data_IF_364991573701
#
_entry.id   IF_364991573701
#
_cell.length_a   1.000
_cell.length_b   1.000
_cell.length_c   1.000
_cell.angle_alpha   90.00
_cell.angle_beta   90.00
_cell.angle_gamma   90.00
#
_symmetry.space_group_name_H-M   'P 1'
#
loop_
_entity.id
_entity.type
_entity.pdbx_description
1 polymer ?
#
# COMPACT_ATOMS: atom_id res chain seq x y z
N UNK A 1 9.74 -6.31 -7.84
CA UNK A 1 9.48 -4.56 -7.82
C UNK A 1 10.42 -3.88 -7.26
N UNK A 2 11.10 -4.26 -5.96
CA UNK A 2 11.95 -3.72 -4.95
C UNK A 2 13.58 -3.51 -5.69
N UNK A 3 14.34 -4.82 -6.34
CA UNK A 3 15.41 -4.71 -7.51
C UNK A 3 15.07 -3.66 -8.45
N UNK A 4 13.93 -3.98 -8.86
CA UNK A 4 13.92 -3.26 -10.40
C UNK A 4 14.13 -1.55 -10.36
N UNK A 5 13.78 -0.88 -9.12
CA UNK A 5 13.81 0.24 -8.77
C UNK A 5 14.81 0.92 -8.13
N UNK A 6 16.14 -0.14 -7.94
CA UNK A 6 17.10 0.32 -7.96
C UNK A 6 17.49 0.26 -6.12
N UNK A 7 16.33 -0.43 -5.55
CA UNK A 7 16.57 -0.42 -3.78
C UNK A 7 17.34 -1.91 -4.02
N UNK A 8 18.71 -1.47 -2.54
CA UNK A 8 20.13 -2.28 -2.60
C UNK A 8 19.37 -3.27 -1.38
N UNK A 9 18.54 -2.82 -0.52
CA UNK A 9 17.65 -3.72 0.64
C UNK A 9 16.72 -4.07 1.09
N UNK A 10 16.43 -5.68 1.07
CA UNK A 10 14.67 -5.77 1.16
C UNK A 10 14.70 -6.97 2.40
N UNK A 11 13.94 -6.13 3.13
CA UNK A 11 13.28 -7.34 4.52
C UNK A 11 12.25 -7.72 4.15
N UNK A 12 11.62 -8.66 4.50
CA UNK A 12 10.66 -9.31 4.59
C UNK A 12 10.07 -9.90 6.28
N UNK A 13 8.65 -9.36 6.78
CA UNK A 13 8.68 -9.41 7.79
C UNK A 13 6.81 -10.36 7.29
N UNK A 14 6.93 -11.46 8.14
CA UNK A 14 5.73 -12.58 7.76
C UNK A 14 5.24 -11.87 9.67
N UNK A 15 3.71 -12.01 8.74
CA UNK A 15 2.24 -11.87 9.69
C UNK A 15 1.52 -12.69 9.57
N UNK A 16 1.61 -14.16 9.60
CA UNK A 16 0.86 -14.99 9.35
C UNK A 16 -0.69 -14.53 9.88
N UNK A 17 -0.93 -14.62 10.80
CA UNK A 17 -2.47 -14.27 12.27
C UNK A 17 -3.24 -12.92 11.11
N UNK A 18 -2.36 -11.83 10.81
CA UNK A 18 -3.13 -11.18 9.54
C UNK A 18 -3.84 -10.97 8.95
N UNK A 19 -3.01 -12.38 8.34
CA UNK A 19 -3.81 -13.01 7.24
C UNK A 19 -4.84 -14.09 7.13
N UNK A 20 -4.89 -14.42 7.93
CA UNK A 20 -6.11 -15.17 8.81
C UNK A 20 -7.24 -14.49 9.30
N UNK A 21 -6.71 -12.97 9.91
CA UNK A 21 -7.94 -11.91 9.75
C UNK A 21 -8.24 -11.79 8.57
N UNK A 22 -8.14 -11.60 7.45
CA UNK A 22 -8.69 -11.75 6.15
C UNK A 22 -10.12 -12.94 5.98
N UNK A 23 -9.36 -14.01 6.34
CA UNK A 23 -10.07 -15.17 6.05
C UNK A 23 -12.09 -14.61 7.32
N UNK A 24 -11.73 -13.91 8.43
CA UNK A 24 -12.74 -13.50 9.11
C UNK A 24 -14.06 -12.85 8.62
N UNK A 25 -15.18 -13.73 8.40
CA UNK A 25 -16.29 -13.73 7.38
C UNK A 25 -16.95 -11.85 6.99
N UNK A 26 -16.83 -12.04 5.94
CA UNK A 26 -17.54 -10.98 5.72
C UNK A 26 -18.97 -10.40 6.76
N UNK A 27 -18.85 -9.16 6.80
CA UNK A 27 -19.82 -8.80 7.14
C UNK A 27 -19.74 -8.62 8.95
N UNK A 28 -18.53 -9.01 9.48
CA UNK A 28 -17.75 -8.89 10.88
C UNK A 28 -18.14 -7.19 11.39
N UNK A 29 -17.87 -6.21 10.24
CA UNK A 29 -17.47 -4.68 10.66
C UNK A 29 -18.28 -3.64 9.28
N UNK A 30 -19.72 -3.68 10.20
CA UNK A 30 -20.51 -3.58 9.52
C UNK A 30 -20.11 -1.95 8.62
N UNK A 31 -20.12 -1.27 7.20
CA UNK A 31 -19.83 -0.17 6.46
C UNK A 31 -18.67 -0.78 5.89
N UNK A 32 -17.84 -1.29 6.47
CA UNK A 32 -16.51 -1.32 5.99
C UNK A 32 -16.48 -2.31 4.71
N UNK A 33 -15.17 -2.42 3.86
CA UNK A 33 -14.90 -3.08 2.85
C UNK A 33 -15.02 -4.13 3.09
N UNK A 34 -14.82 -5.78 2.05
CA UNK A 34 -14.46 -6.89 2.83
C UNK A 34 -13.05 -7.23 2.78
N UNK A 35 -12.55 -6.49 2.70
CA UNK A 35 -10.85 -6.77 3.04
C UNK A 35 -10.53 -5.66 3.82
N UNK A 36 -11.47 -5.26 4.72
CA UNK A 36 -10.88 -4.26 5.70
C UNK A 36 -10.19 -5.53 6.71
N UNK A 37 -8.95 -4.87 7.07
CA UNK A 37 -8.01 -5.44 8.44
C UNK A 37 -8.03 -4.18 9.22
N UNK A 38 -8.59 -4.44 10.67
CA UNK A 38 -8.39 -3.53 11.63
C UNK A 38 -6.58 -3.16 11.67
N UNK A 39 -6.81 -2.02 11.93
CA UNK A 39 -5.46 -1.34 12.29
C UNK A 39 -4.05 -1.84 11.52
N UNK A 40 -4.23 -2.46 10.54
CA UNK A 40 -3.74 -2.94 9.06
C UNK A 40 -2.24 -1.85 9.17
N UNK A 41 -2.54 -0.91 8.95
CA UNK A 41 -1.91 -0.14 8.46
C UNK A 41 -0.85 0.55 9.64
N UNK A 42 -1.05 1.02 10.67
CA UNK A 42 -0.89 1.07 12.19
C UNK A 42 0.04 -0.16 12.52
N UNK A 43 0.26 -1.03 12.32
CA UNK A 43 1.01 -2.21 12.68
C UNK A 43 2.01 -2.27 11.31
N UNK A 44 1.76 -2.09 10.11
CA UNK A 44 3.00 -1.88 9.20
C UNK A 44 3.81 -0.76 9.68
N UNK A 45 3.19 0.17 10.13
CA UNK A 45 4.23 1.46 10.32
C UNK A 45 4.94 1.10 11.55
N UNK A 46 4.12 0.73 12.65
CA UNK A 46 5.35 0.03 13.77
C UNK A 46 6.19 -0.89 13.41
N UNK A 47 6.48 -1.68 12.42
CA UNK A 47 7.44 -2.26 12.09
C UNK A 47 8.07 -1.70 11.45
N UNK A 48 7.80 -0.95 10.25
CA UNK A 48 8.72 0.08 9.72
C UNK A 48 9.34 1.13 10.85
N UNK A 49 8.94 1.56 12.07
CA UNK A 49 9.63 2.08 12.37
C UNK A 49 10.60 1.57 13.23
N UNK A 50 10.12 0.84 13.93
CA UNK A 50 11.11 -0.26 14.56
C UNK A 50 12.29 -0.46 13.60
N UNK A 51 12.11 -0.63 12.00
CA UNK A 51 13.54 -1.10 11.77
C UNK A 51 14.09 0.42 11.28
N UNK A 52 13.05 1.25 11.29
CA UNK A 52 13.61 2.63 11.04
C UNK A 52 14.93 3.27 12.35
N UNK A 53 14.63 2.80 13.25
CA UNK A 53 14.91 3.11 13.90
C UNK A 53 16.44 2.23 14.50
N UNK A 54 16.76 0.58 14.36
CA UNK A 54 17.46 0.48 14.11
C UNK A 54 18.31 0.89 13.43
N UNK A 55 18.25 1.26 12.03
CA UNK A 55 18.79 1.53 10.51
C UNK A 55 19.38 3.61 10.87
N UNK A 56 18.93 4.12 11.91
CA UNK A 56 18.68 5.51 11.76
C UNK A 56 18.15 5.90 10.90
N UNK A 57 16.91 5.81 10.22
CA UNK A 57 16.53 6.22 8.92
C UNK A 57 15.94 7.49 9.26
N UNK A 58 16.36 8.85 8.55
CA UNK A 58 15.31 9.99 8.39
C UNK A 58 13.90 9.81 7.83
N UNK A 59 13.43 8.44 7.29
CA UNK A 59 12.33 8.80 6.65
C UNK A 59 11.33 7.28 6.65
N UNK A 60 10.09 7.10 7.23
CA UNK A 60 9.13 5.72 6.30
C UNK A 60 8.42 6.83 5.37
N UNK A 61 8.58 5.82 4.74
CA UNK A 61 7.77 6.47 3.33
C UNK A 61 6.60 5.24 3.16
N UNK A 62 5.48 5.61 2.70
CA UNK A 62 4.08 5.01 2.76
C UNK A 62 3.24 5.22 1.61
N UNK A 63 3.04 4.51 0.26
CA UNK A 63 2.24 4.80 -0.91
C UNK A 63 0.42 5.31 -0.74
N UNK A 64 0.24 5.52 -0.01
CA UNK A 64 -1.53 5.65 0.75
C UNK A 64 -1.76 6.73 -0.76
N UNK A 65 -3.02 6.90 -0.86
CA UNK A 65 -3.59 7.95 -2.05
C UNK A 65 -4.67 8.41 -1.80
N UNK A 66 -5.11 9.40 -2.35
CA UNK A 66 -6.21 9.82 -1.46
C UNK A 66 -7.25 9.19 -1.71
N UNK A 67 -7.48 8.11 -2.36
CA UNK A 67 -9.21 7.16 -2.78
C UNK A 67 -8.68 6.59 -1.92
N UNK A 68 -7.91 6.29 -0.94
CA UNK A 68 -7.45 5.42 0.32
C UNK A 68 -8.29 6.22 1.35
N UNK A 69 -7.50 7.23 2.09
CA UNK A 69 -8.18 8.14 2.77
C UNK A 69 -9.55 8.19 3.05
N UNK A 70 -10.36 7.91 1.76
CA UNK A 70 -11.95 8.16 1.76
C UNK A 70 -12.75 6.93 2.97
N UNK A 71 -11.80 6.02 2.43
CA UNK A 71 -12.39 4.66 2.72
C UNK A 71 -11.66 4.30 4.07
N UNK A 72 -10.89 4.26 4.85
CA UNK A 72 -10.18 3.89 5.88
C UNK A 72 -9.60 4.89 6.45
N UNK A 73 -9.90 5.05 7.90
CA UNK A 73 -9.79 5.97 8.98
C UNK A 73 -7.99 6.02 9.07
N UNK A 74 -7.39 4.72 8.75
CA UNK A 74 -5.45 4.21 9.58
C UNK A 74 -5.11 4.59 8.18
N UNK A 75 -5.58 5.72 7.35
CA UNK A 75 -4.89 6.38 6.14
C UNK A 75 -5.22 7.48 6.35
N UNK A 76 -5.96 8.40 7.04
CA UNK A 76 -6.17 9.45 7.24
C UNK A 76 -4.95 10.81 7.67
N UNK A 77 -5.20 11.81 7.56
CA UNK A 77 -4.23 12.51 7.79
C UNK A 77 -3.88 12.64 9.66
N UNK A 78 -5.08 12.73 10.09
CA UNK A 78 -5.08 12.56 12.03
C UNK A 78 -4.45 11.57 11.93
N UNK A 79 -5.13 10.66 11.97
CA UNK A 79 -4.27 9.32 11.85
C UNK A 79 -2.52 9.17 11.62
N UNK A 80 -1.86 9.91 10.70
CA UNK A 80 -0.68 9.65 10.42
C UNK A 80 0.02 10.85 10.86
N UNK A 81 -0.88 11.81 11.75
CA UNK A 81 -0.24 12.84 12.75
C UNK A 81 0.13 12.28 14.23
N UNK A 82 -1.12 11.49 14.64
CA UNK A 82 -0.96 10.63 16.10
C UNK A 82 0.23 9.73 16.03
N UNK A 83 0.42 9.00 14.54
CA UNK A 83 1.28 8.55 14.87
C UNK A 83 3.00 8.49 14.67
N UNK A 84 2.84 10.04 14.06
CA UNK A 84 4.26 10.73 13.78
C UNK A 84 4.73 10.84 15.35
N UNK A 85 3.47 11.17 15.87
CA UNK A 85 3.75 11.68 17.55
C UNK A 85 4.14 10.45 18.57
N UNK A 86 3.32 9.40 18.06
CA UNK A 86 3.67 8.07 18.57
C UNK A 86 4.99 7.47 18.46
N UNK A 87 5.49 7.76 17.40
CA UNK A 87 7.32 7.23 17.61
C UNK A 87 8.21 8.17 18.02
N UNK A 88 7.83 9.28 18.00
CA UNK A 88 9.07 10.24 18.64
C UNK A 88 8.69 10.35 19.87
N UNK A 89 7.39 10.11 20.50
CA UNK A 89 7.17 9.59 21.66
C UNK A 89 7.77 8.53 22.12
N UNK A 90 7.67 7.54 21.39
CA UNK A 90 8.27 5.57 21.78
C UNK A 90 9.41 5.71 21.87
N UNK A 91 10.36 6.17 20.67
CA UNK A 91 11.83 6.21 20.32
C UNK A 91 12.12 7.44 20.71
N UNK A 92 13.59 7.44 21.51
CA UNK A 92 14.41 8.76 21.65
C UNK A 92 15.33 8.58 20.86
N UNK A 93 15.08 7.39 19.49
CA UNK A 93 16.26 7.54 18.55
C UNK A 93 15.47 8.36 17.81
N UNK A 94 14.59 7.69 17.06
CA UNK A 94 13.41 8.36 16.25
C UNK A 94 13.18 9.77 16.39
N UNK A 95 13.35 10.27 17.76
CA UNK A 95 12.92 11.83 18.10
C UNK A 95 14.36 12.12 17.17
N UNK A 96 15.21 11.73 18.13
CA UNK A 96 16.72 12.36 18.23
C UNK A 96 17.02 12.86 15.92
N UNK A 97 16.97 11.61 15.42
CA UNK A 97 16.76 11.67 13.81
C UNK A 97 16.44 12.42 13.04
N UNK A 98 15.20 12.78 13.83
CA UNK A 98 13.94 13.85 13.08
C UNK A 98 13.04 12.36 12.25
N UNK A 99 13.26 11.39 12.40
CA UNK A 99 12.49 10.67 11.45
C UNK A 99 11.19 10.81 11.07
N UNK A 100 10.85 11.06 9.89
CA UNK A 100 9.37 11.43 9.61
C UNK A 100 8.14 10.32 8.62
N UNK A 101 7.42 10.42 9.02
CA UNK A 101 6.40 9.86 8.10
C UNK A 101 6.00 10.61 6.69
N UNK A 102 6.54 9.63 5.32
CA UNK A 102 6.47 10.52 4.43
C UNK A 102 5.07 9.82 3.43
N UNK A 103 4.16 10.68 2.72
CA UNK A 103 3.08 10.38 2.65
C UNK A 103 3.69 10.68 0.77
N UNK A 104 3.48 10.65 -0.61
CA UNK A 104 4.64 11.82 -1.75
C UNK A 104 2.64 11.40 -2.00
N UNK A 105 2.23 10.29 -2.37
CA UNK A 105 0.83 10.10 -2.90
C UNK A 105 -0.27 10.32 -2.19
N UNK A 106 -0.60 11.19 -1.15
CA UNK A 106 -1.58 11.40 -0.54
C UNK A 106 -2.38 12.19 -1.12
N UNK A 107 -2.45 13.30 -1.76
CA UNK A 107 -3.06 13.88 -2.57
C UNK A 107 -3.59 13.91 -4.00
N UNK A 108 -2.94 12.69 -4.70
CA UNK A 108 -3.31 12.09 -5.64
C UNK A 108 -4.47 10.60 -5.49
N UNK A 109 -5.06 10.83 -6.81
CA UNK A 109 -6.27 9.43 -6.85
C UNK A 109 -5.53 8.71 -7.80
N UNK A 110 -6.29 7.41 -7.29
CA UNK A 110 -5.20 6.36 -8.33
C UNK A 110 -4.66 6.33 -9.69
N UNK A 111 -5.86 7.29 -10.50
CA UNK A 111 -5.75 7.57 -11.61
C UNK A 111 -4.25 8.56 -12.03
N UNK A 112 -4.38 9.31 -11.33
CA UNK A 112 -2.83 10.38 -11.32
C UNK A 112 -1.71 9.50 -11.02
N UNK A 113 -2.01 8.58 -9.75
CA UNK A 113 -0.67 8.26 -9.42
C UNK A 113 -0.39 6.79 -11.02
N UNK A 114 -1.35 6.71 -11.46
CA UNK A 114 -0.99 5.41 -12.64
C UNK A 114 -0.25 6.47 -14.11
N UNK A 115 -0.79 7.71 -14.45
CA UNK A 115 -0.03 8.76 -15.38
C UNK A 115 1.42 8.52 -14.72
N UNK A 116 1.53 9.60 -13.24
CA UNK A 116 2.62 9.68 -12.48
C UNK A 116 3.89 8.12 -12.94
N UNK A 117 3.30 7.18 -12.18
CA UNK A 117 3.94 5.67 -12.77
C UNK A 117 4.34 5.80 -14.00
N UNK A 118 4.07 6.47 -15.02
CA UNK A 118 4.15 6.30 -16.38
C UNK A 118 5.44 7.23 -16.08
N UNK A 119 5.01 8.19 -16.57
CA UNK A 119 6.01 9.68 -16.77
C UNK A 119 7.16 9.15 -15.72
N UNK A 120 7.62 9.04 -15.02
CA UNK A 120 8.66 8.32 -14.02
C UNK A 120 9.49 7.29 -14.38
N UNK A 121 8.78 6.40 -16.06
CA UNK A 121 8.68 4.91 -15.86
C UNK A 121 9.39 3.86 -14.50
N UNK A 122 7.99 4.06 -13.80
CA UNK A 122 7.80 2.72 -13.09
C UNK A 122 7.73 1.63 -13.87
N UNK A 123 7.87 0.21 -13.45
CA UNK A 123 8.32 -1.20 -14.20
C UNK A 123 6.68 -1.59 -13.79
N UNK A 124 5.18 -0.93 -14.30
CA UNK A 124 3.92 -1.47 -14.21
C UNK A 124 3.70 -3.01 -14.05
N UNK A 125 4.54 -3.93 -15.10
CA UNK A 125 4.14 -5.22 -15.59
C UNK A 125 4.79 -5.52 -13.92
N UNK A 126 5.34 -5.30 -13.38
CA UNK A 126 5.77 -6.06 -11.71
C UNK A 126 4.77 -5.18 -10.65
N UNK A 127 4.22 -4.21 -10.69
CA UNK A 127 3.02 -4.15 -10.06
C UNK A 127 2.07 -5.40 -9.12
N UNK A 128 1.40 -5.33 -8.38
CA UNK A 128 0.39 -6.42 -8.02
C UNK A 128 -0.37 -5.86 -7.36
N UNK A 129 -2.01 -5.76 -7.37
CA UNK A 129 -2.72 -5.15 -6.97
C UNK A 129 -4.36 -6.52 -6.59
N UNK A 130 -3.73 -7.56 -6.94
CA UNK A 130 -4.41 -8.77 -6.46
C UNK A 130 -4.79 -9.06 -5.38
N UNK A 131 -5.89 -9.01 -4.79
CA UNK A 131 -6.32 -9.56 -3.11
C UNK A 131 -6.21 -11.02 -2.88
N UNK A 132 -5.88 -12.07 -3.72
CA UNK A 132 -5.51 -13.12 -4.06
C UNK A 132 -4.59 -13.53 -4.14
N UNK A 133 -4.07 -14.67 -3.61
CA UNK A 133 -2.52 -15.15 -3.44
C UNK A 133 -2.64 -16.25 -4.92
N UNK A 134 -1.51 -15.99 -5.21
CA UNK A 134 -1.13 -16.92 -7.07
C UNK A 134 -0.09 -16.00 -7.78
N UNK A 135 0.32 -16.66 -8.67
CA UNK A 135 0.88 -15.77 -9.95
C UNK A 135 0.65 -14.90 -10.87
N UNK A 136 -0.73 -15.08 -10.66
CA UNK A 136 -1.56 -14.17 -11.53
C UNK A 136 -2.74 -13.31 -10.88
N UNK A 137 -3.00 -12.48 -11.65
CA UNK A 137 -4.33 -11.55 -10.93
C UNK A 137 -5.59 -12.73 -11.40
N UNK A 138 -6.50 -12.01 -10.35
CA UNK A 138 -7.70 -13.13 -10.51
C UNK A 138 -8.71 -11.93 -11.83
N UNK A 139 -8.42 -10.74 -11.65
CA UNK A 139 -8.84 -9.76 -12.83
C UNK A 139 -11.03 -9.22 -11.83
N UNK A 140 -10.96 -9.93 -10.92
CA UNK A 140 -12.48 -10.43 -10.27
C UNK A 140 -12.54 -9.37 -8.93
N UNK A 141 -11.62 -9.52 -8.24
CA UNK A 141 -11.56 -8.63 -7.01
C UNK A 141 -11.31 -7.28 -7.16
N UNK A 142 -11.64 -6.51 -6.19
CA UNK A 142 -11.72 -4.85 -5.48
C UNK A 142 -10.67 -4.11 -6.05
N UNK A 143 -9.23 -4.97 -6.18
CA UNK A 143 -8.12 -4.64 -6.25
C UNK A 143 -7.88 -4.47 -7.80
N UNK A 144 -8.07 -5.62 -8.41
CA UNK A 144 -8.56 -5.99 -9.95
C UNK A 144 -8.85 -5.02 -10.68
N UNK A 145 -10.16 -4.78 -9.88
CA UNK A 145 -11.14 -4.11 -10.41
C UNK A 145 -10.82 -2.31 -10.53
N UNK A 146 -10.27 -2.39 -9.46
CA UNK A 146 -9.59 -0.41 -9.32
C UNK A 146 -8.48 -0.44 -10.31
N UNK A 147 -7.60 -1.17 -10.24
CA UNK A 147 -6.55 -1.59 -11.13
C UNK A 147 -7.48 -1.04 -12.81
N UNK A 148 -8.05 -1.70 -13.34
CA UNK A 148 -9.00 -1.83 -14.65
C UNK A 148 -9.50 -0.45 -14.70
N UNK A 149 -10.05 0.11 -14.31
CA UNK A 149 -10.68 1.15 -13.50
C UNK A 149 -9.52 2.41 -13.73
N UNK A 150 -8.85 2.08 -13.09
CA UNK A 150 -7.45 3.23 -12.87
C UNK A 150 -6.96 3.39 -14.09
N UNK A 151 -6.30 2.60 -14.65
CA UNK A 151 -5.61 2.34 -15.93
C UNK A 151 -6.56 2.76 -17.28
N UNK A 152 -7.65 2.97 -17.20
CA UNK A 152 -8.74 3.33 -18.35
C UNK A 152 -9.10 4.76 -18.21
N UNK A 153 -9.18 4.82 -16.96
CA UNK A 153 -9.61 6.21 -16.70
C UNK A 153 -8.23 6.92 -17.02
N UNK A 154 -7.01 6.47 -16.71
CA UNK A 154 -5.94 6.99 -17.31
C UNK A 154 -5.35 7.28 -18.87
N UNK A 155 -6.17 6.94 -19.21
CA UNK A 155 -5.41 6.32 -20.42
C UNK A 155 -4.32 5.69 -21.12
N UNK A 156 -4.41 5.04 -20.06
CA UNK A 156 -3.07 4.20 -20.29
C UNK A 156 -3.50 2.91 -20.51
N UNK A 157 -2.26 1.94 -21.07
CA UNK A 157 -2.59 0.43 -21.33
C UNK A 157 -1.81 -0.55 -20.25
N UNK A 158 -2.37 -0.68 -19.96
CA UNK A 158 -1.95 -2.30 -18.22
C UNK A 158 -1.16 -2.63 -19.48
N UNK A 159 -0.06 -2.75 -18.88
CA UNK A 159 1.37 -4.32 -19.43
C UNK A 159 0.72 -5.53 -18.89
N UNK A 160 -0.19 -5.88 -18.16
CA UNK A 160 -0.58 -6.90 -17.33
C UNK A 160 -2.41 -7.18 -18.40
N UNK A 161 -2.77 -6.72 -19.33
CA UNK A 161 -3.52 -7.00 -19.87
C UNK A 161 -3.86 -7.70 -20.52
N UNK A 162 -2.89 -8.22 -21.32
CA UNK A 162 -2.71 -9.40 -22.63
C UNK A 162 -2.40 -10.97 -21.46
N UNK A 163 -2.62 -10.52 -20.37
CA UNK A 163 -3.03 -11.58 -19.04
C UNK A 163 -4.76 -11.75 -18.70
N UNK A 164 -4.85 -10.91 -19.12
CA UNK A 164 -6.60 -10.85 -18.45
C UNK A 164 -7.14 -11.30 -19.52
N UNK A 165 -7.26 -11.27 -20.80
CA UNK A 165 -7.29 -11.67 -22.10
C UNK A 165 -7.28 -13.51 -22.35
N UNK A 166 -6.39 -13.96 -21.40
CA UNK A 166 -5.98 -15.15 -21.55
C UNK A 166 -6.94 -16.04 -20.58
N UNK A 167 -8.01 -15.19 -20.07
CA UNK A 167 -9.22 -16.26 -18.94
C UNK A 167 -10.31 -16.21 -19.73
N UNK A 168 -10.61 -15.63 -20.75
CA UNK A 168 -11.87 -15.57 -21.20
C UNK A 168 -12.14 -16.35 -22.42
N UNK A 169 -10.72 -16.86 -22.66
CA UNK A 169 -10.91 -18.00 -23.68
C UNK A 169 -10.88 -19.57 -22.71
#
# INVERSE_FOLDING_TARGET
>A
MARAVGVTEHRLVRLPDLKEAQDIKVGRFEGMPPTYIPMRNGIFYFFAASYAEEVRAAVVAGGHNKDDSRLFRDVSPGFFSALQKAFWSGSKILEAEGTRILRPLEQMTKVRVVREAVEIGVPLHLTWSCHRDGLRHCWECPGCLSRIASFKKAGVLDPLESSMKRKIT
#
